data_IF_546836620868
#
_entry.id   IF_546836620868
#
_cell.length_a   1.000
_cell.length_b   1.000
_cell.length_c   1.000
_cell.angle_alpha   90.00
_cell.angle_beta   90.00
_cell.angle_gamma   90.00
#
_symmetry.space_group_name_H-M   'P 1'
#
loop_
_entity.id
_entity.type
_entity.pdbx_description
1 polymer ?
#
# COMPACT_ATOMS: atom_id res chain seq x y z
N UNK A 1 -1.53 -2.64 -18.63
CA UNK A 1 -0.72 -1.74 -17.75
C UNK A 1 0.56 -2.31 -17.66
N UNK A 2 1.85 -1.16 -17.73
CA UNK A 2 3.16 -1.92 -17.64
C UNK A 2 3.53 -2.11 -16.17
N UNK A 3 3.96 -3.23 -15.84
CA UNK A 3 5.00 -3.20 -14.82
C UNK A 3 5.56 -2.05 -14.62
N UNK A 4 5.28 -1.46 -13.51
CA UNK A 4 7.22 -0.64 -13.17
C UNK A 4 7.31 -0.33 -11.64
N UNK A 5 7.02 -1.23 -10.97
CA UNK A 5 7.43 -2.15 -10.03
C UNK A 5 8.45 -2.90 -9.43
N UNK A 6 9.73 -2.73 -9.06
CA UNK A 6 10.80 -3.65 -8.89
C UNK A 6 10.47 -4.61 -7.80
N UNK A 7 11.15 -5.21 -7.72
CA UNK A 7 11.26 -6.94 -6.44
C UNK A 7 11.17 -5.70 -5.23
N UNK A 8 12.35 -5.56 -5.04
CA UNK A 8 12.74 -4.40 -3.64
C UNK A 8 11.61 -3.67 -3.69
N UNK A 9 10.84 -3.06 -4.33
CA UNK A 9 9.96 -1.91 -4.39
C UNK A 9 8.48 -2.87 -3.63
N UNK A 10 8.28 -3.64 -4.11
CA UNK A 10 7.55 -5.12 -4.26
C UNK A 10 7.45 -5.88 -2.81
N UNK A 11 8.41 -5.59 -2.24
CA UNK A 11 8.86 -6.00 -0.99
C UNK A 11 8.01 -5.72 0.13
N UNK A 12 8.65 -4.41 0.08
CA UNK A 12 8.55 -3.12 0.95
C UNK A 12 7.27 -2.52 1.20
N UNK A 13 6.24 -2.82 -0.25
CA UNK A 13 4.91 -2.23 -0.49
C UNK A 13 4.16 -3.52 0.24
N UNK A 14 4.78 -4.90 -0.14
CA UNK A 14 4.13 -6.28 0.74
C UNK A 14 3.81 -5.77 2.40
N UNK A 15 5.50 -5.63 2.87
CA UNK A 15 6.05 -5.15 4.34
C UNK A 15 4.38 -3.96 4.72
N UNK A 16 5.21 -2.96 3.81
CA UNK A 16 4.39 -1.63 4.60
C UNK A 16 2.85 -1.86 4.81
N UNK A 17 2.45 -2.52 3.32
CA UNK A 17 0.79 -2.50 3.21
C UNK A 17 -0.01 -3.53 4.00
N UNK A 18 1.00 -4.67 4.85
CA UNK A 18 0.14 -5.53 5.20
C UNK A 18 0.67 -4.80 6.87
N UNK A 19 1.46 -4.37 7.08
CA UNK A 19 1.61 -3.54 8.67
C UNK A 19 0.38 -2.08 8.62
N UNK A 20 0.22 -1.62 7.38
CA UNK A 20 -0.91 -0.62 7.56
C UNK A 20 -2.31 -1.06 7.67
N UNK A 21 -2.39 -2.63 6.95
CA UNK A 21 -3.90 -3.18 7.48
C UNK A 21 -3.63 -3.46 9.02
N UNK A 22 -2.95 -4.77 9.32
CA UNK A 22 -2.30 -4.99 10.64
C UNK A 22 -2.83 -4.08 11.59
N UNK A 23 -2.27 -2.51 11.67
CA UNK A 23 -2.43 -0.93 12.41
C UNK A 23 -3.95 -1.12 12.20
N UNK A 24 -4.40 -0.74 11.05
CA UNK A 24 -6.21 -0.35 11.10
C UNK A 24 -6.95 -1.43 11.81
N UNK A 25 -6.77 -2.96 11.55
CA UNK A 25 -7.56 -3.63 12.52
C UNK A 25 -7.30 -3.60 13.39
N UNK A 26 -6.03 -3.18 14.27
CA UNK A 26 -5.53 -3.32 16.09
C UNK A 26 -5.62 -1.61 16.34
N UNK A 27 -4.47 -0.61 16.35
CA UNK A 27 -4.29 0.29 17.63
C UNK A 27 -4.86 1.55 16.62
N UNK A 28 -4.86 2.05 15.45
CA UNK A 28 -5.72 3.10 14.86
C UNK A 28 -7.11 2.58 14.52
N UNK A 29 -8.07 1.73 14.18
CA UNK A 29 -9.15 1.34 13.83
C UNK A 29 -9.59 1.15 15.53
N UNK A 30 -9.33 0.69 16.33
CA UNK A 30 -9.82 0.42 17.89
C UNK A 30 -9.16 2.04 18.61
N UNK A 31 -8.04 2.39 18.71
CA UNK A 31 -7.51 3.67 19.60
C UNK A 31 -7.92 5.19 19.36
N UNK A 32 -7.82 5.03 17.84
CA UNK A 32 -7.66 6.41 17.20
C UNK A 32 -9.01 6.81 16.23
N UNK A 33 -10.05 5.80 16.68
CA UNK A 33 -11.58 6.05 16.26
C UNK A 33 -11.75 6.07 14.19
N UNK A 34 -12.80 5.52 13.87
CA UNK A 34 -13.64 5.26 12.91
C UNK A 34 -12.47 5.37 11.58
N UNK A 35 -12.17 6.96 11.29
CA UNK A 35 -11.72 7.33 10.36
C UNK A 35 -10.77 6.89 10.37
N UNK A 36 -9.39 7.04 10.99
CA UNK A 36 -8.18 6.86 11.37
C UNK A 36 -7.73 5.39 10.99
N UNK A 37 -8.90 4.30 11.39
CA UNK A 37 -9.03 3.01 11.17
C UNK A 37 -9.30 2.91 9.44
N UNK A 38 -9.92 3.52 8.86
CA UNK A 38 -10.61 3.83 7.46
C UNK A 38 -9.31 3.89 6.52
N UNK A 39 -9.33 4.61 6.98
CA UNK A 39 -8.10 5.54 6.07
C UNK A 39 -6.57 4.72 6.14
N UNK A 40 -6.66 4.14 7.25
CA UNK A 40 -4.83 3.11 7.10
C UNK A 40 -5.98 1.76 6.38
N UNK A 41 -6.61 1.55 6.56
CA UNK A 41 -7.07 -0.07 5.90
C UNK A 41 -7.53 0.26 4.16
N UNK A 42 -7.88 1.24 3.73
CA UNK A 42 -7.89 1.91 2.49
C UNK A 42 -6.66 1.74 1.80
N UNK A 43 -5.87 2.69 2.62
CA UNK A 43 -4.12 3.12 2.26
C UNK A 43 -3.52 2.08 2.17
N UNK A 44 -3.46 1.05 3.06
CA UNK A 44 -2.84 -0.40 3.65
C UNK A 44 -3.48 -1.24 2.01
N UNK A 45 -4.30 -1.26 1.72
CA UNK A 45 -5.03 -2.20 0.52
C UNK A 45 -4.74 -1.76 -1.03
N UNK A 46 -4.73 -0.34 -1.04
CA UNK A 46 -3.88 0.02 -2.46
C UNK A 46 -2.56 -0.32 -2.56
N UNK A 47 -1.90 -0.06 -1.59
CA UNK A 47 0.03 -0.56 -1.54
C UNK A 47 -0.07 -2.40 -1.84
N UNK A 48 -1.10 -2.83 -0.75
CA UNK A 48 -0.73 -4.26 -1.77
C UNK A 48 -1.41 -4.41 -3.23
N UNK A 49 -2.06 -3.92 -3.27
CA UNK A 49 -2.40 -4.28 -4.63
C UNK A 49 -1.56 -4.25 -5.75
N UNK A 50 -1.07 -2.48 -5.58
CA UNK A 50 0.06 -2.74 -6.04
C UNK A 50 1.52 -3.28 -6.18
N UNK A 51 1.68 -4.02 -4.93
CA UNK A 51 2.81 -4.92 -4.55
C UNK A 51 2.32 -6.47 -5.28
N UNK A 52 1.09 -6.80 -5.24
CA UNK A 52 0.14 -7.90 -6.41
C UNK A 52 0.33 -7.96 -7.62
N UNK A 53 -0.14 -6.77 -8.26
CA UNK A 53 -0.13 -6.03 -9.44
C UNK A 53 1.23 -5.97 -10.15
N UNK A 54 2.14 -5.92 -9.82
CA UNK A 54 3.45 -5.06 -9.98
C UNK A 54 3.49 -3.80 -10.54
N UNK A 55 2.18 -2.88 -10.96
CA UNK A 55 1.60 -2.22 -11.23
C UNK A 55 1.53 -0.96 -10.35
N UNK A 56 1.52 0.56 -10.45
CA UNK A 56 1.32 1.63 -9.63
C UNK A 56 0.76 2.72 -10.33
N UNK A 57 -0.69 3.35 -10.63
CA UNK A 57 -0.94 4.10 -11.58
C UNK A 57 -0.10 5.73 -10.75
N UNK A 58 -0.37 5.34 -9.58
CA UNK A 58 0.58 6.76 -9.00
C UNK A 58 2.06 7.22 -9.77
N UNK A 59 2.97 6.01 -9.19
CA UNK A 59 4.10 5.79 -10.20
C UNK A 59 4.14 6.08 -11.80
N UNK A 60 3.52 5.86 -12.49
CA UNK A 60 3.16 5.83 -13.56
C UNK A 60 2.85 7.38 -14.23
N UNK A 61 2.23 8.06 -13.28
CA UNK A 61 1.26 9.09 -13.36
C UNK A 61 2.90 10.61 -12.96
N UNK A 62 3.95 10.18 -12.30
CA UNK A 62 4.93 10.58 -11.94
C UNK A 62 5.91 10.49 -12.91
N UNK A 63 5.79 9.36 -13.66
CA UNK A 63 7.14 8.52 -14.33
C UNK A 63 7.86 7.81 -13.87
N UNK A 64 7.40 7.52 -12.69
CA UNK A 64 8.77 6.93 -12.03
C UNK A 64 8.44 5.59 -12.26
N UNK A 65 9.59 4.40 -12.27
CA UNK A 65 9.57 3.09 -12.85
C UNK A 65 10.52 2.71 -12.05
N UNK A 66 10.63 1.54 -10.77
CA UNK A 66 11.34 1.16 -9.81
C UNK A 66 11.87 -0.46 -10.01
N UNK A 67 11.69 -0.94 -11.30
CA UNK A 67 12.13 -1.75 -11.89
C UNK A 67 13.30 -2.06 -12.19
#
# INVERSE_FOLDING_TARGET
>A
MRENVGDTDQRLRFVGGTALLAAALGPLGARRGQLAGLLALVSGALVLESAVTRTCPLNAALGIDTR
#
